data_IF_737919116942
#
_entry.id   IF_737919116942
#
_cell.length_a   1.000
_cell.length_b   1.000
_cell.length_c   1.000
_cell.angle_alpha   90.00
_cell.angle_beta   90.00
_cell.angle_gamma   90.00
#
_symmetry.space_group_name_H-M   'P 1'
#
loop_
_entity.id
_entity.type
_entity.pdbx_description
1 polymer ?
#
# COMPACT_ATOMS: atom_id res chain seq x y z
N UNK A 1 -4.34 -8.93 -9.23
CA UNK A 1 -3.93 -7.56 -8.99
C UNK A 1 -4.19 -7.11 -7.22
N UNK A 2 -3.26 -6.79 -6.98
CA UNK A 2 -3.00 -6.34 -5.61
C UNK A 2 -2.37 -5.16 -5.50
N UNK A 3 -3.62 -4.04 -4.94
CA UNK A 3 -2.90 -2.48 -3.61
C UNK A 3 -1.82 -2.68 -2.92
N UNK A 4 -0.99 -2.02 -3.52
CA UNK A 4 0.18 -2.02 -2.69
C UNK A 4 0.01 -0.83 -1.33
N UNK A 5 0.42 -0.87 -0.31
CA UNK A 5 0.73 -0.10 0.69
C UNK A 5 1.87 0.56 0.38
N UNK A 6 1.66 1.62 1.43
CA UNK A 6 3.14 2.66 1.35
C UNK A 6 3.87 2.01 1.74
N UNK A 7 3.74 0.80 2.80
CA UNK A 7 5.28 0.30 3.84
C UNK A 7 5.47 -1.13 2.11
N UNK A 8 4.89 -1.61 1.79
CA UNK A 8 5.48 -2.06 0.94
C UNK A 8 6.23 -0.95 -0.53
N UNK A 9 5.58 0.01 -0.93
CA UNK A 9 6.08 0.89 -1.82
C UNK A 9 7.28 1.40 -1.33
N UNK A 10 7.20 1.99 0.17
CA UNK A 10 9.05 1.77 0.43
C UNK A 10 9.52 1.46 0.28
N UNK A 11 9.47 0.00 0.96
CA UNK A 11 10.35 -1.45 1.02
C UNK A 11 10.89 -1.70 -0.50
N UNK A 12 10.26 -1.40 -1.40
CA UNK A 12 10.74 -1.28 -2.79
C UNK A 12 11.33 -0.63 -2.95
N UNK A 13 11.83 0.31 -2.48
CA UNK A 13 12.22 1.91 -3.20
C UNK A 13 13.52 2.07 -2.55
N UNK A 14 13.60 1.53 -1.05
CA UNK A 14 15.05 1.98 -0.29
C UNK A 14 15.23 0.93 0.06
N UNK A 15 16.85 0.42 -0.58
CA UNK A 15 17.63 -0.23 -0.38
C UNK A 15 17.56 -0.87 1.21
N UNK A 16 18.15 0.42 2.01
CA UNK A 16 18.61 0.55 3.55
C UNK A 16 17.14 -0.08 4.45
N UNK A 17 15.88 0.08 3.47
CA UNK A 17 14.76 -0.46 4.55
C UNK A 17 14.92 -2.10 5.32
N UNK A 18 14.50 -2.17 6.30
CA UNK A 18 14.33 -3.92 6.84
C UNK A 18 13.93 -4.75 5.61
N UNK A 19 12.85 -4.28 5.22
CA UNK A 19 11.81 -5.48 4.49
C UNK A 19 12.22 -5.07 2.86
N UNK A 20 13.22 -4.53 2.48
CA UNK A 20 13.87 -4.22 0.83
C UNK A 20 14.03 -5.71 0.50
N UNK A 21 14.59 -6.25 0.83
CA UNK A 21 15.11 -7.90 0.25
C UNK A 21 13.43 -8.48 0.13
N UNK A 22 12.80 -8.29 1.03
CA UNK A 22 11.52 -9.56 0.93
C UNK A 22 10.88 -8.84 0.32
N UNK A 23 10.30 -7.37 0.26
CA UNK A 23 9.70 -6.61 -0.93
C UNK A 23 10.15 -7.08 -2.14
N UNK A 24 10.98 -6.92 -2.65
CA UNK A 24 12.03 -6.91 -4.42
C UNK A 24 11.84 -8.45 -4.25
N UNK A 25 11.69 -9.90 -3.64
CA UNK A 25 11.99 -11.17 -3.95
C UNK A 25 9.97 -11.15 -4.12
N UNK A 26 9.29 -10.94 -3.12
CA UNK A 26 7.75 -10.82 -3.53
C UNK A 26 7.11 -9.89 -4.18
N UNK A 27 7.50 -9.02 -4.94
CA UNK A 27 7.24 -8.24 -5.79
C UNK A 27 7.39 -8.41 -7.56
N UNK A 28 8.76 -9.54 -7.03
CA UNK A 28 9.53 -10.22 -8.28
C UNK A 28 8.82 -11.13 -8.81
N UNK A 29 8.24 -11.99 -7.51
CA UNK A 29 7.27 -13.34 -8.10
C UNK A 29 5.67 -13.01 -8.82
N UNK A 30 5.33 -11.94 -7.83
CA UNK A 30 3.98 -11.42 -8.06
C UNK A 30 3.58 -10.42 -8.85
N UNK A 31 4.54 -9.63 -9.18
CA UNK A 31 3.90 -8.37 -10.53
C UNK A 31 3.46 -8.96 -11.60
N UNK A 32 3.33 -10.13 -12.30
CA UNK A 32 3.03 -11.07 -13.62
C UNK A 32 1.36 -10.88 -13.49
N UNK A 33 0.66 -10.65 -12.48
CA UNK A 33 -0.71 -10.56 -11.58
C UNK A 33 -1.60 -9.07 -11.42
N UNK A 34 -0.42 -8.25 -12.10
CA UNK A 34 -0.78 -7.11 -11.67
C UNK A 34 -0.93 -6.36 -10.31
N UNK A 35 -0.31 -5.25 -10.27
CA UNK A 35 -0.74 -4.53 -8.91
C UNK A 35 -0.93 -3.02 -9.63
N UNK A 36 -0.92 -2.33 -8.18
CA UNK A 36 -1.75 -0.97 -8.21
C UNK A 36 -1.46 -0.44 -6.95
N UNK A 37 -1.38 1.16 -7.49
CA UNK A 37 -1.27 2.44 -6.33
C UNK A 37 -2.32 2.76 -6.58
N UNK A 38 -2.53 3.87 -6.00
CA UNK A 38 -3.98 4.77 -5.28
C UNK A 38 -3.62 6.12 -4.89
N UNK A 39 -4.11 7.65 -4.97
CA UNK A 39 -3.53 8.49 -4.48
C UNK A 39 -3.50 8.44 -2.90
N UNK A 40 -4.21 8.12 -2.07
CA UNK A 40 -3.57 7.56 -0.66
C UNK A 40 -2.16 6.82 -0.73
N UNK A 41 -1.79 5.91 -1.42
CA UNK A 41 -0.50 5.17 -1.33
C UNK A 41 0.31 6.23 -2.01
N UNK A 42 0.51 6.76 -3.39
CA UNK A 42 1.03 7.73 -3.78
C UNK A 42 1.85 9.01 -3.06
N UNK A 43 0.49 9.49 -2.36
CA UNK A 43 0.74 10.34 -1.55
C UNK A 43 1.76 9.88 -0.36
N UNK A 44 1.15 9.03 0.14
CA UNK A 44 1.66 8.35 1.26
C UNK A 44 3.17 7.68 1.02
N UNK A 45 3.45 7.32 -0.08
CA UNK A 45 4.70 7.47 -0.15
C UNK A 45 6.32 8.03 -0.53
N UNK A 46 5.62 9.40 -1.42
CA UNK A 46 6.02 10.90 -0.90
C UNK A 46 6.47 11.21 0.23
N UNK A 47 5.69 11.28 0.67
CA UNK A 47 5.24 11.62 2.47
C UNK A 47 6.66 11.29 3.00
N UNK A 48 6.22 9.73 3.23
CA UNK A 48 7.08 8.94 4.12
C UNK A 48 8.95 8.41 3.73
N UNK A 49 8.89 9.41 1.96
CA UNK A 49 10.35 8.99 1.52
C UNK A 49 10.95 10.42 1.14
N UNK A 50 9.99 11.68 1.81
CA UNK A 50 10.77 12.88 2.04
C UNK A 50 10.82 12.66 3.15
N UNK A 51 10.76 12.13 4.18
CA UNK A 51 11.00 12.15 5.72
C UNK A 51 11.97 11.30 6.26
N UNK A 52 13.01 12.60 6.84
CA UNK A 52 14.47 12.75 7.50
C UNK A 52 14.63 12.23 8.60
N UNK A 53 13.41 11.55 9.30
CA UNK A 53 12.92 11.05 10.74
C UNK A 53 12.58 9.85 10.36
N UNK A 54 12.22 9.47 9.47
CA UNK A 54 11.61 8.08 9.40
C UNK A 54 13.11 7.14 8.40
N UNK A 55 13.34 7.94 7.77
CA UNK A 55 14.39 7.18 6.17
C UNK A 55 15.56 8.50 6.16
N UNK A 56 17.09 7.63 7.23
CA UNK A 56 18.05 8.29 7.02
C UNK A 56 18.42 9.12 5.78
N UNK A 57 18.15 8.51 4.24
CA UNK A 57 18.59 8.93 3.32
C UNK A 57 17.48 9.71 2.45
N UNK A 58 16.13 10.10 3.82
CA UNK A 58 15.38 11.02 2.74
C UNK A 58 15.10 11.83 1.40
N UNK A 59 14.81 11.75 0.78
CA UNK A 59 14.52 12.62 -0.48
C UNK A 59 13.67 13.80 -0.65
N UNK A 60 14.19 14.59 -1.47
CA UNK A 60 13.32 15.92 -1.69
C UNK A 60 12.03 15.41 -2.16
N UNK A 61 10.76 15.66 -1.95
CA UNK A 61 9.46 15.74 -2.29
C UNK A 61 9.64 15.05 -4.09
N UNK A 62 10.14 15.99 -4.98
CA UNK A 62 10.26 15.90 -6.07
C UNK A 62 11.17 14.67 -6.48
N UNK A 63 12.42 14.10 -6.06
CA UNK A 63 13.21 13.01 -6.19
C UNK A 63 11.84 12.13 -5.63
N UNK A 64 11.39 11.91 -5.09
CA UNK A 64 10.33 11.01 -4.46
C UNK A 64 9.35 10.71 -5.84
N UNK A 65 8.66 11.68 -5.88
CA UNK A 65 7.42 11.94 -7.64
C UNK A 65 8.12 11.01 -8.63
N UNK A 66 9.63 11.73 -8.94
CA UNK A 66 10.28 10.80 -9.90
C UNK A 66 10.65 9.35 -9.83
N UNK A 67 10.72 8.70 -8.25
CA UNK A 67 10.75 7.40 -8.70
C UNK A 67 9.77 6.92 -8.28
N UNK A 68 8.32 7.35 -7.95
CA UNK A 68 6.81 6.61 -8.10
C UNK A 68 6.61 6.98 -9.67
N UNK A 69 6.82 8.10 -10.74
CA UNK A 69 6.86 7.76 -11.93
C UNK A 69 7.45 7.14 -12.42
N UNK A 70 8.78 6.55 -11.97
CA UNK A 70 9.40 4.99 -12.85
C UNK A 70 8.62 3.92 -12.34
N UNK A 71 8.32 3.48 -10.66
CA UNK A 71 7.51 2.52 -10.33
C UNK A 71 6.25 2.42 -11.08
N UNK A 72 5.79 3.27 -11.43
CA UNK A 72 4.49 3.10 -12.51
C UNK A 72 4.34 2.81 -13.77
N UNK A 73 5.84 2.88 -14.49
CA UNK A 73 5.90 2.45 -15.40
C UNK A 73 6.75 0.95 -15.77
N UNK A 74 6.64 0.23 -14.25
CA UNK A 74 7.29 -1.05 -14.11
C UNK A 74 5.62 -2.25 -14.61
N UNK A 75 6.04 -3.41 -15.18
CA UNK A 75 4.69 -4.08 -15.61
C UNK A 75 4.41 -4.28 -15.19
N UNK A 76 2.75 -4.44 -15.41
CA UNK A 76 1.52 -5.13 -14.53
C UNK A 76 1.05 -3.78 -13.84
N UNK A 77 1.60 -2.73 -13.81
CA UNK A 77 1.31 -1.38 -13.01
C UNK A 77 -0.13 -1.26 -13.37
N UNK A 78 -1.31 -0.73 -12.59
CA UNK A 78 -2.43 -0.03 -13.03
C UNK A 78 -2.68 1.02 -11.64
N UNK A 79 -3.23 2.50 -11.94
CA UNK A 79 -3.68 3.50 -10.98
C UNK A 79 -5.03 3.57 -10.75
N UNK A 80 -5.63 3.10 -9.57
CA UNK A 80 -6.88 3.09 -9.28
C UNK A 80 -7.39 4.31 -8.30
N UNK A 81 -8.38 4.62 -9.24
CA UNK A 81 -9.20 5.61 -8.65
C UNK A 81 -10.19 5.62 -7.52
N UNK A 82 -9.83 5.93 -6.25
CA UNK A 82 -10.49 5.87 -5.56
C UNK A 82 -11.60 6.99 -5.06
N UNK A 83 -12.75 6.04 -4.70
CA UNK A 83 -13.90 6.41 -4.14
C UNK A 83 -14.55 6.29 -2.73
N UNK A 84 -13.47 5.89 -1.97
CA UNK A 84 -13.55 5.20 -0.65
C UNK A 84 -13.90 6.36 0.69
N UNK A 85 -15.66 6.24 1.01
CA UNK A 85 -15.88 7.00 1.73
C UNK A 85 -15.62 6.21 3.03
N UNK A 86 -15.14 6.64 4.71
CA UNK A 86 -15.61 6.21 5.71
C UNK A 86 -17.06 6.06 6.36
N UNK A 87 -17.76 6.83 5.36
CA UNK A 87 -19.22 6.63 5.43
C UNK A 87 -20.19 5.81 4.88
N UNK A 88 -19.31 4.93 3.51
CA UNK A 88 -20.06 4.29 3.11
C UNK A 88 -21.05 3.15 3.31
N UNK A 89 -21.95 2.80 2.86
CA UNK A 89 -22.49 1.28 3.66
C UNK A 89 -21.61 0.19 3.59
N UNK A 90 -20.73 0.32 2.53
CA UNK A 90 -20.03 -1.09 1.64
C UNK A 90 -18.15 -1.34 2.45
N UNK A 91 -18.21 0.18 3.84
CA UNK A 91 -17.03 0.22 4.31
C UNK A 91 -16.69 -0.32 5.54
N UNK A 92 -17.11 -1.50 5.61
CA UNK A 92 -17.26 -2.76 6.83
C UNK A 92 -15.81 -2.49 7.66
N UNK A 93 -14.92 -2.35 6.78
CA UNK A 93 -13.25 -2.10 7.41
C UNK A 93 -13.46 -1.03 8.41
N UNK A 94 -13.99 0.10 8.45
CA UNK A 94 -14.21 1.26 9.25
C UNK A 94 -14.84 0.81 10.43
N UNK A 95 -15.70 0.03 10.26
CA UNK A 95 -16.56 -0.43 11.65
C UNK A 95 -15.84 -1.63 12.66
N UNK A 96 -14.45 -1.86 12.33
CA UNK A 96 -13.59 -2.35 13.26
C UNK A 96 -12.44 -1.64 13.51
N UNK A 97 -12.05 -0.55 13.09
CA UNK A 97 -11.50 0.51 14.14
C UNK A 97 -11.45 0.56 15.29
N UNK A 98 -9.98 -0.08 16.01
CA UNK A 98 -9.89 0.10 17.44
C UNK A 98 -9.64 1.70 17.63
N UNK A 99 -8.27 2.18 16.56
CA UNK A 99 -7.38 3.76 17.04
C UNK A 99 -7.34 4.27 15.89
N UNK A 100 -7.05 6.04 15.31
CA UNK A 100 -6.95 6.48 14.66
C UNK A 100 -5.45 5.47 13.74
N UNK A 101 -4.99 5.31 13.77
CA UNK A 101 -3.50 4.42 13.31
C UNK A 101 -3.81 3.31 12.38
N UNK A 102 -5.35 3.02 12.63
CA UNK A 102 -5.86 1.95 11.20
C UNK A 102 -7.00 2.76 10.32
N UNK A 103 -6.66 3.90 10.58
CA UNK A 103 -7.72 4.46 9.30
C UNK A 103 -7.30 4.17 8.02
N UNK A 104 -5.81 4.47 7.73
CA UNK A 104 -5.80 3.89 6.36
C UNK A 104 -5.55 2.92 6.16
N UNK A 105 -5.37 2.03 6.78
CA UNK A 105 -5.64 0.38 6.57
C UNK A 105 -7.02 0.01 6.41
N UNK A 106 -8.10 0.48 6.71
CA UNK A 106 -9.02 0.37 6.64
C UNK A 106 -9.61 0.71 5.59
N UNK A 107 -9.44 2.09 4.89
CA UNK A 107 -9.37 2.92 3.51
C UNK A 107 -8.88 1.81 2.55
N UNK A 108 -7.79 1.14 2.64
CA UNK A 108 -6.90 0.82 1.82
C UNK A 108 -7.09 -0.47 1.78
N UNK A 109 -7.94 -0.88 2.64
CA UNK A 109 -8.54 -2.40 2.68
C UNK A 109 -10.11 -2.41 1.60
N UNK A 110 -10.75 -1.31 1.97
CA UNK A 110 -12.07 -1.15 1.35
C UNK A 110 -12.09 -0.81 0.20
N UNK A 111 -11.03 -0.16 -0.26
CA UNK A 111 -10.66 -0.16 -1.81
C UNK A 111 -10.23 -1.34 -2.58
N UNK A 112 -9.61 -1.75 -2.21
CA UNK A 112 -8.82 -3.16 -2.53
C UNK A 112 -10.10 -3.99 -2.52
N UNK A 113 -10.80 -4.35 -1.53
CA UNK A 113 -11.96 -5.24 -1.87
C UNK A 113 -13.19 -4.90 -2.98
N UNK A 114 -13.28 -3.20 -3.18
CA UNK A 114 -13.89 -3.10 -4.26
C UNK A 114 -13.49 -3.17 -5.49
N UNK A 115 -12.37 -3.27 -5.73
CA UNK A 115 -12.07 -3.60 -7.17
C UNK A 115 -11.67 -4.55 -7.37
N UNK A 116 -12.22 -6.03 -6.14
CA UNK A 116 -12.08 -7.05 -6.34
C UNK A 116 -10.76 -7.92 -6.56
N UNK A 117 -9.63 -6.99 -5.90
CA UNK A 117 -8.11 -7.47 -5.70
C UNK A 117 -7.87 -7.71 -4.42
N UNK A 118 -6.48 -7.01 -3.87
CA UNK A 118 -6.15 -7.80 -2.54
C UNK A 118 -5.19 -6.22 -2.47
N UNK A 119 -4.76 -5.91 -0.69
CA UNK A 119 -4.11 -5.24 0.02
C UNK A 119 -3.07 -6.21 0.26
N UNK A 120 -1.85 -5.67 -0.62
CA UNK A 120 -0.56 -5.87 0.08
C UNK A 120 0.85 -5.56 0.96
N UNK A 121 0.38 -5.59 2.41
CA UNK A 121 1.09 -4.71 2.96
C UNK A 121 2.14 -6.15 3.71
N UNK A 122 3.38 -5.37 4.73
CA UNK A 122 3.92 -6.08 5.86
C UNK A 122 2.71 -5.82 7.13
N UNK A 123 2.38 -4.93 7.34
CA UNK A 123 1.09 -5.04 8.27
C UNK A 123 0.47 -5.98 8.95
N UNK A 124 0.48 -6.58 10.04
CA UNK A 124 -0.56 -7.74 10.18
C UNK A 124 -1.52 -7.37 10.95
N UNK A 125 -1.72 -6.03 11.12
CA UNK A 125 -2.99 -5.59 12.19
C UNK A 125 -3.98 -5.96 10.98
N UNK A 126 -3.45 -5.12 9.51
CA UNK A 126 -4.81 -4.96 8.45
C UNK A 126 -5.93 -6.35 8.72
N UNK A 127 -5.32 -7.60 9.10
CA UNK A 127 -5.74 -8.79 9.38
C UNK A 127 -7.30 -8.26 9.87
N UNK A 128 -7.49 -7.85 11.01
CA UNK A 128 -8.18 -7.46 11.86
C UNK A 128 -9.61 -6.60 11.56
N UNK A 129 -8.82 -5.78 10.55
CA UNK A 129 -10.07 -4.96 10.08
C UNK A 129 -10.87 -6.06 8.56
N UNK A 130 -10.39 -7.03 8.28
CA UNK A 130 -10.69 -8.09 6.86
C UNK A 130 -11.42 -8.84 7.78
N UNK A 131 -12.25 -8.60 8.62
CA UNK A 131 -12.74 -9.94 9.31
C UNK A 131 -14.46 -10.19 8.23
N UNK A 132 -14.62 -11.28 7.56
CA UNK A 132 -15.50 -11.33 6.16
C UNK A 132 -14.60 -11.22 4.89
N UNK A 133 -13.66 -11.10 4.74
CA UNK A 133 -12.51 -10.78 3.66
C UNK A 133 -11.18 -11.27 4.06
N UNK A 134 -10.89 -11.93 4.46
CA UNK A 134 -9.47 -12.46 5.22
C UNK A 134 -8.58 -12.53 3.50
N UNK A 135 -9.15 -13.26 2.60
CA UNK A 135 -8.25 -13.06 1.46
C UNK A 135 -8.34 -11.87 0.75
N UNK A 136 -8.72 -10.83 0.78
CA UNK A 136 -8.40 -9.21 1.12
C UNK A 136 -7.22 -8.62 1.02
N UNK A 137 -6.72 -9.47 2.48
CA UNK A 137 -5.42 -9.24 2.40
C UNK A 137 -4.04 -9.68 1.91
N UNK A 138 -3.20 -9.85 1.87
CA UNK A 138 -1.71 -10.03 1.39
C UNK A 138 -0.53 -9.83 1.80
N UNK A 139 -0.35 -10.36 3.37
CA UNK A 139 0.94 -10.61 3.96
C UNK A 139 1.62 -10.89 3.13
N UNK A 140 2.97 -9.77 2.85
CA UNK A 140 4.44 -10.65 2.70
C UNK A 140 5.07 -11.01 3.73
N UNK A 141 5.35 -12.32 3.24
CA UNK A 141 6.08 -13.13 4.15
C UNK A 141 7.61 -12.35 4.61
#
# INVERSE_FOLDING_TARGET
>A
MRLLDVNVLVAMAWPNHVHHRRAIAWFTHHRGDGWATCPVTESGFVRVSSNARVIPDARPPAQAIDLLGRMRRLPGHTFWTDDVSPTDPDAAAFSRLVGHRQITDAHLLTLAIRRGGRLATFDRGVLDLASGSPTAVELIP
#
